data_IF_764726451275
#
_entry.id   IF_764726451275
#
_cell.length_a   1.000
_cell.length_b   1.000
_cell.length_c   1.000
_cell.angle_alpha   90.00
_cell.angle_beta   90.00
_cell.angle_gamma   90.00
#
_symmetry.space_group_name_H-M   'P 1'
#
loop_
_entity.id
_entity.type
_entity.pdbx_description
1 polymer ?
#
# COMPACT_ATOMS: atom_id res chain seq x y z
N UNK A 1 -2.66 -2.10 -20.82
CA UNK A 1 -2.85 -2.64 -19.87
C UNK A 1 -3.39 -4.28 -19.48
N UNK A 2 -2.78 -5.07 -19.26
CA UNK A 2 -4.07 -6.66 -19.25
C UNK A 2 -5.11 -6.38 -18.54
N UNK A 3 -6.13 -7.21 -18.64
CA UNK A 3 -6.89 -6.92 -17.90
C UNK A 3 -7.31 -7.27 -16.62
N UNK A 4 -6.47 -9.00 -16.35
CA UNK A 4 -5.83 -9.53 -15.16
C UNK A 4 -5.45 -8.43 -14.31
N UNK A 5 -4.16 -7.49 -14.55
CA UNK A 5 -3.31 -6.77 -13.99
C UNK A 5 -4.22 -5.23 -13.90
N UNK A 6 -5.24 -4.65 -14.20
CA UNK A 6 -5.70 -3.62 -14.24
C UNK A 6 -7.09 -4.21 -12.85
N UNK A 7 -7.59 -5.40 -12.77
CA UNK A 7 -8.56 -6.04 -11.96
C UNK A 7 -7.91 -6.14 -10.43
N UNK A 8 -6.66 -6.42 -10.63
CA UNK A 8 -5.44 -6.56 -9.52
C UNK A 8 -5.40 -5.36 -9.11
N UNK A 9 -5.22 -4.23 -9.55
CA UNK A 9 -4.98 -2.96 -9.26
C UNK A 9 -6.04 -2.26 -8.32
N UNK A 10 -7.06 -2.82 -9.01
CA UNK A 10 -8.45 -1.86 -8.61
C UNK A 10 -8.71 -2.73 -7.33
N UNK A 11 -8.38 -3.66 -6.76
CA UNK A 11 -9.12 -4.99 -6.36
C UNK A 11 -8.00 -4.61 -4.92
N UNK A 12 -6.53 -3.96 -5.31
CA UNK A 12 -5.89 -4.28 -4.20
C UNK A 12 -6.07 -3.30 -3.11
N UNK A 13 -6.59 -1.91 -3.43
CA UNK A 13 -7.06 -1.21 -1.93
C UNK A 13 -7.35 -1.65 -1.06
N UNK A 14 -8.95 -2.19 -1.24
CA UNK A 14 -9.86 -2.96 -0.70
C UNK A 14 -9.40 -4.45 -0.08
N UNK A 15 -8.25 -4.65 0.00
CA UNK A 15 -7.80 -5.81 0.88
C UNK A 15 -6.55 -6.08 1.56
N UNK A 16 -5.56 -4.97 1.62
CA UNK A 16 -4.46 -4.38 2.38
C UNK A 16 -3.96 -4.56 4.07
N UNK A 17 -5.62 -4.62 4.56
CA UNK A 17 -5.50 -4.45 5.97
C UNK A 17 -4.95 -6.15 6.63
N UNK A 18 -4.94 -7.22 5.82
CA UNK A 18 -4.12 -8.30 6.02
C UNK A 18 -3.26 -8.83 5.05
N UNK A 19 -2.83 -10.02 5.13
CA UNK A 19 -1.32 -10.71 4.22
C UNK A 19 -1.90 -11.04 3.02
N UNK A 20 -1.59 -9.63 1.88
CA UNK A 20 -1.59 -10.03 0.66
C UNK A 20 -0.58 -10.98 -0.32
N UNK A 21 -1.43 -12.28 -0.43
CA UNK A 21 -0.50 -13.20 -1.55
C UNK A 21 -0.60 -13.08 -2.82
N UNK A 22 0.31 -12.76 -3.09
CA UNK A 22 0.46 -12.71 -4.92
C UNK A 22 -0.14 -13.72 -5.59
N UNK A 23 -0.39 -14.76 -5.04
CA UNK A 23 -1.19 -16.26 -5.58
C UNK A 23 -2.23 -15.92 -5.24
N UNK A 24 -3.00 -15.62 -4.14
CA UNK A 24 -4.87 -15.50 -4.34
C UNK A 24 -4.76 -14.31 -4.99
N UNK A 25 -4.49 -13.37 -5.27
CA UNK A 25 -4.49 -12.21 -6.21
C UNK A 25 -4.75 -12.43 -7.37
N UNK A 26 -3.56 -13.41 -7.75
CA UNK A 26 -3.32 -13.93 -9.29
C UNK A 26 -4.89 -15.24 -9.56
N UNK A 27 -5.10 -15.76 -8.43
CA UNK A 27 -6.83 -17.12 -8.64
C UNK A 27 -7.92 -15.86 -8.80
N UNK A 28 -7.98 -14.66 -7.62
CA UNK A 28 -8.76 -14.22 -8.10
C UNK A 28 -9.23 -13.45 -9.60
N UNK A 29 -7.76 -13.11 -10.03
CA UNK A 29 -8.03 -12.64 -11.42
C UNK A 29 -8.02 -13.46 -13.06
N UNK A 30 -8.02 -15.00 -12.56
CA UNK A 30 -7.95 -15.88 -13.38
C UNK A 30 -6.52 -16.15 -13.79
N UNK A 31 -5.10 -15.66 -13.14
CA UNK A 31 -3.79 -16.15 -13.90
C UNK A 31 -3.02 -16.50 -12.90
N UNK A 32 -1.97 -17.49 -13.80
CA UNK A 32 -0.88 -17.97 -12.26
C UNK A 32 -0.40 -16.76 -12.01
N UNK A 33 -0.04 -16.98 -10.14
CA UNK A 33 1.45 -16.01 -10.19
C UNK A 33 2.43 -15.45 -10.16
N UNK A 34 3.12 -16.21 -11.22
CA UNK A 34 3.78 -16.10 -12.10
C UNK A 34 3.47 -15.35 -13.20
N UNK A 35 2.84 -15.28 -14.11
CA UNK A 35 2.31 -14.27 -14.69
C UNK A 35 1.83 -13.37 -14.53
N UNK A 36 0.67 -13.07 -13.49
CA UNK A 36 0.47 -11.95 -12.69
C UNK A 36 1.82 -10.80 -12.41
N UNK A 37 2.78 -11.61 -11.99
CA UNK A 37 3.83 -11.06 -11.23
C UNK A 37 4.64 -10.15 -12.20
N UNK A 38 4.91 -11.25 -13.59
CA UNK A 38 5.58 -10.74 -14.72
C UNK A 38 4.70 -9.61 -15.23
N UNK A 39 3.64 -9.38 -15.54
CA UNK A 39 3.01 -8.32 -16.25
C UNK A 39 2.97 -7.15 -15.19
N UNK A 40 2.89 -7.21 -13.99
CA UNK A 40 2.10 -6.56 -12.65
C UNK A 40 3.69 -5.27 -12.95
N UNK A 41 4.53 -6.50 -12.73
CA UNK A 41 5.96 -5.21 -12.76
C UNK A 41 6.50 -4.91 -14.24
N UNK A 42 5.66 -5.00 -15.08
CA UNK A 42 5.84 -4.33 -16.21
C UNK A 42 5.35 -3.37 -16.86
N UNK A 43 4.02 -3.44 -16.63
CA UNK A 43 2.85 -2.57 -16.55
C UNK A 43 2.65 -1.72 -15.59
N UNK A 44 2.96 -1.92 -14.08
CA UNK A 44 2.68 -1.30 -13.26
C UNK A 44 3.83 -0.55 -12.92
N UNK A 45 5.21 -1.05 -13.76
CA UNK A 45 6.81 -0.38 -13.43
C UNK A 45 6.69 -0.80 -11.86
N UNK A 46 6.26 -1.74 -10.89
CA UNK A 46 6.72 -1.68 -9.93
C UNK A 46 6.26 -2.95 -9.28
N UNK A 47 6.83 -3.57 -8.68
CA UNK A 47 6.64 -5.32 -8.26
C UNK A 47 5.78 -5.46 -7.32
N UNK A 48 4.63 -6.67 -7.48
CA UNK A 48 3.60 -6.48 -6.70
C UNK A 48 3.46 -6.28 -5.11
N UNK A 49 4.72 -6.77 -4.56
CA UNK A 49 5.07 -6.66 -3.08
C UNK A 49 5.10 -4.90 -3.16
N UNK A 50 5.56 -4.42 -3.85
CA UNK A 50 5.57 -2.99 -3.43
C UNK A 50 4.62 -2.27 -4.02
N UNK A 51 3.90 -2.51 -4.70
CA UNK A 51 2.56 -2.08 -4.71
C UNK A 51 1.97 -2.35 -3.92
N UNK A 52 1.91 -3.36 -3.00
CA UNK A 52 0.68 -3.66 -1.91
C UNK A 52 1.35 -2.71 -0.67
N UNK A 53 2.50 -1.94 -0.33
CA UNK A 53 3.08 -1.40 0.29
C UNK A 53 2.52 0.03 0.20
N UNK A 54 2.79 0.47 -1.10
CA UNK A 54 1.74 1.61 -1.82
C UNK A 54 0.28 1.77 -1.19
N UNK A 55 -0.02 0.87 -1.97
CA UNK A 55 -1.51 1.13 -1.09
C UNK A 55 -2.04 1.23 0.20
N UNK A 56 -0.99 0.47 0.95
CA UNK A 56 -1.28 0.67 2.62
C UNK A 56 -0.28 1.63 3.11
N UNK A 57 0.45 2.69 2.17
CA UNK A 57 0.69 4.13 2.31
C UNK A 57 0.02 5.00 2.07
N UNK A 58 -0.82 4.83 0.63
CA UNK A 58 -1.72 5.97 1.05
C UNK A 58 -2.97 5.72 1.38
N UNK A 59 -3.20 4.65 2.58
CA UNK A 59 -4.31 4.29 3.47
C UNK A 59 -3.75 4.99 4.80
N UNK A 60 -2.72 5.38 5.03
CA UNK A 60 -1.65 5.60 6.17
C UNK A 60 -1.81 6.88 6.10
N UNK A 61 -1.80 7.95 4.99
CA UNK A 61 -1.71 8.96 4.98
C UNK A 61 -3.57 9.65 4.62
N UNK A 62 -4.09 8.90 4.03
CA UNK A 62 -5.63 9.42 4.47
C UNK A 62 -5.98 9.23 5.82
N UNK A 63 -5.71 8.63 6.76
CA UNK A 63 -6.26 8.44 7.71
C UNK A 63 -5.42 9.34 8.75
N UNK A 64 -4.19 9.82 8.91
CA UNK A 64 -3.80 11.07 9.19
C UNK A 64 -4.35 12.79 8.36
N UNK A 65 -4.69 12.63 7.40
CA UNK A 65 -5.06 13.99 6.41
C UNK A 65 -6.70 13.77 7.41
N UNK A 66 -7.14 12.63 7.84
CA UNK A 66 -8.67 13.50 8.63
C UNK A 66 -8.57 13.10 9.92
N UNK A 67 -7.06 12.90 10.44
CA UNK A 67 -7.07 13.41 11.39
C UNK A 67 -6.86 12.56 13.10
N UNK A 68 -6.37 11.27 12.43
CA UNK A 68 -5.96 9.72 12.87
C UNK A 68 -4.47 10.04 13.01
N UNK A 69 -4.37 9.54 14.44
CA UNK A 69 -2.86 9.42 15.04
C UNK A 69 -2.16 8.42 14.24
N UNK A 70 -0.79 8.63 14.34
CA UNK A 70 0.48 7.51 13.69
C UNK A 70 -0.01 5.95 14.08
N UNK A 71 -0.66 5.86 15.05
CA UNK A 71 -1.00 4.06 15.60
C UNK A 71 -2.46 3.78 14.82
N UNK A 72 -2.98 4.68 14.38
CA UNK A 72 -4.43 4.19 14.00
C UNK A 72 -4.38 4.54 12.29
N UNK A 73 -3.05 5.48 11.71
CA UNK A 73 -2.31 5.19 10.71
C UNK A 73 -1.66 3.53 10.36
N UNK A 74 -1.13 3.19 11.61
CA UNK A 74 -0.50 1.85 11.28
C UNK A 74 -1.41 0.98 11.52
N UNK A 75 -2.15 0.79 12.41
CA UNK A 75 -3.38 0.09 12.32
C UNK A 75 -4.48 -0.29 10.84
N UNK A 76 -4.57 1.26 10.29
CA UNK A 76 -5.00 0.85 8.77
C UNK A 76 -4.12 0.49 7.60
N UNK A 77 -2.91 0.95 7.81
CA UNK A 77 -1.99 0.19 6.85
C UNK A 77 -1.38 -1.62 6.74
N UNK A 78 -2.46 -2.34 8.30
CA UNK A 78 -1.77 -3.39 8.81
C UNK A 78 -0.30 -3.84 8.85
N UNK A 79 -0.06 -2.40 9.73
CA UNK A 79 1.78 -2.87 10.24
C UNK A 79 1.42 -3.19 11.88
N UNK A 80 1.88 -4.08 12.61
CA UNK A 80 1.89 -5.36 13.69
C UNK A 80 2.26 -4.15 14.74
N UNK A 81 2.77 -2.61 14.29
CA UNK A 81 2.78 -1.88 16.00
C UNK A 81 3.46 -0.31 14.88
N UNK A 82 3.00 0.33 16.34
CA UNK A 82 3.48 2.36 15.91
C UNK A 82 5.01 2.64 15.59
N UNK A 83 5.80 1.78 15.92
CA UNK A 83 7.41 1.84 15.86
C UNK A 83 7.67 1.28 14.12
N UNK A 84 6.98 0.40 14.23
CA UNK A 84 7.46 -0.16 12.83
C UNK A 84 6.95 0.73 11.80
N UNK A 85 5.69 1.51 12.11
CA UNK A 85 4.86 1.93 11.07
C UNK A 85 5.79 3.41 10.50
N UNK A 86 5.77 3.90 12.29
CA UNK A 86 6.49 5.22 12.19
C UNK A 86 8.35 5.43 11.43
N UNK A 87 8.71 4.20 11.57
CA UNK A 87 10.01 3.82 10.49
C UNK A 87 9.59 3.99 9.18
N UNK A 88 8.95 2.91 8.88
CA UNK A 88 8.57 3.50 7.33
C UNK A 88 7.69 4.68 6.79
N UNK A 89 7.22 4.92 7.53
CA UNK A 89 6.57 6.29 7.06
C UNK A 89 8.50 7.54 6.94
N UNK A 90 9.20 7.48 7.92
CA UNK A 90 10.57 7.86 7.73
C UNK A 90 11.05 8.11 6.74
N UNK A 91 11.59 6.70 6.70
CA UNK A 91 12.06 5.76 5.09
C UNK A 91 11.73 5.99 4.09
N UNK A 92 10.26 6.61 4.09
CA UNK A 92 9.65 7.20 3.01
C UNK A 92 8.95 8.60 2.59
N UNK A 93 8.99 9.11 3.37
CA UNK A 93 8.71 10.77 3.21
C UNK A 93 9.57 11.40 4.07
N UNK A 94 10.65 11.28 4.74
CA UNK A 94 11.76 11.74 4.90
C UNK A 94 11.45 12.80 6.57
N UNK A 95 9.88 12.35 6.47
CA UNK A 95 9.53 13.19 8.16
C UNK A 95 8.62 12.34 8.72
N UNK A 96 8.30 12.34 10.31
CA UNK A 96 7.71 11.94 10.71
C UNK A 96 6.03 12.64 10.71
N UNK A 97 5.02 11.07 11.28
CA UNK A 97 3.59 11.72 10.65
C UNK A 97 3.55 13.03 11.45
N UNK A 98 3.78 12.85 12.51
CA UNK A 98 3.72 13.94 13.60
C UNK A 98 3.98 15.69 12.66
N UNK A 99 5.23 15.46 11.96
CA UNK A 99 5.36 16.78 11.04
C UNK A 99 4.53 17.21 9.87
N UNK A 100 3.91 15.74 9.22
CA UNK A 100 2.98 15.91 8.08
C UNK A 100 1.64 16.23 9.06
N UNK A 101 1.23 16.06 10.37
CA UNK A 101 0.01 16.93 10.92
C UNK A 101 0.42 17.95 11.13
N UNK A 102 1.38 18.82 11.25
CA UNK A 102 1.67 20.27 11.55
C UNK A 102 2.08 21.11 10.59
N UNK A 103 2.82 20.83 9.13
CA UNK A 103 2.09 21.60 7.81
C UNK A 103 3.51 20.92 7.21
N UNK A 104 2.73 20.15 6.10
CA UNK A 104 3.19 19.87 4.96
C UNK A 104 2.00 20.55 4.12
N UNK A 105 2.06 21.86 3.54
CA UNK A 105 1.43 22.40 2.58
C UNK A 105 1.84 21.58 1.46
N UNK A 106 1.40 20.55 0.87
CA UNK A 106 1.58 20.03 -0.82
C UNK A 106 0.90 21.35 -1.81
N UNK A 107 1.82 22.10 -2.27
CA UNK A 107 1.53 22.96 -3.09
C UNK A 107 1.99 22.03 -4.18
#
# INVERSE_FOLDING_TARGET
MHPGVEAAVDLLPGIIEGPVKLSDVARTVHLSADRLGRLFAHEVGMSFPAYVRWCRLIRAMEVVRDGGTITDAAHAAGFSDSAHANRVFHEMFGLAPIDARRGVRLT
#
